data_IF_715510607339
#
_entry.id   IF_715510607339
#
_cell.length_a   1.000
_cell.length_b   1.000
_cell.length_c   1.000
_cell.angle_alpha   90.00
_cell.angle_beta   90.00
_cell.angle_gamma   90.00
#
_symmetry.space_group_name_H-M   'P 1'
#
loop_
_entity.id
_entity.type
_entity.pdbx_description
1 polymer ?
#
# COMPACT_ATOMS: atom_id res chain seq x y z
N UNK A 1 -5.23 -27.57 2.06
CA UNK A 1 -6.07 -26.26 2.07
C UNK A 1 -5.62 -25.24 1.32
N UNK A 2 -5.61 -24.52 -0.33
CA UNK A 2 -4.83 -23.55 -0.79
C UNK A 2 -5.32 -22.75 -0.52
N UNK A 3 -5.02 -21.63 0.95
CA UNK A 3 -5.55 -20.49 1.31
C UNK A 3 -4.83 -19.67 0.43
N UNK A 4 -5.41 -18.11 -0.30
CA UNK A 4 -4.98 -17.25 -0.98
C UNK A 4 -5.21 -16.16 0.12
N UNK A 5 -4.28 -16.01 0.44
CA UNK A 5 -4.57 -14.22 1.04
C UNK A 5 -4.97 -13.10 0.65
N UNK A 6 -5.91 -12.15 0.59
CA UNK A 6 -5.82 -11.04 -0.70
C UNK A 6 -5.56 -9.81 0.57
N UNK A 7 -4.57 -8.69 0.15
CA UNK A 7 -4.60 -7.50 1.04
C UNK A 7 -5.12 -6.17 0.11
N UNK A 8 -5.90 -5.64 0.86
CA UNK A 8 -6.99 -4.02 0.33
C UNK A 8 -7.14 -3.56 1.58
N UNK A 9 -6.92 -2.39 1.56
CA UNK A 9 -7.57 -1.11 2.33
C UNK A 9 -8.14 0.10 1.41
N UNK A 10 -9.64 0.41 1.56
CA UNK A 10 -9.94 1.72 1.08
C UNK A 10 -9.51 2.82 0.82
N UNK A 11 -8.63 3.07 1.96
CA UNK A 11 -7.45 4.06 2.16
C UNK A 11 -6.44 4.25 1.04
N UNK A 12 -6.31 3.37 0.54
CA UNK A 12 -5.61 3.07 -0.75
C UNK A 12 -5.79 4.38 -1.76
N UNK A 13 -7.20 4.23 -1.87
CA UNK A 13 -7.40 5.52 -3.05
C UNK A 13 -7.04 6.81 -2.43
N UNK A 14 -6.93 7.34 -1.55
CA UNK A 14 -6.66 8.45 -0.57
C UNK A 14 -4.95 9.22 -1.58
N UNK A 15 -4.01 8.01 -1.84
CA UNK A 15 -2.85 9.06 -2.28
C UNK A 15 -3.31 9.66 -3.74
N UNK A 16 -3.47 11.04 -3.34
CA UNK A 16 -3.71 11.52 -4.81
C UNK A 16 -2.70 12.10 -5.52
N UNK A 17 -2.31 11.71 -6.61
CA UNK A 17 -1.21 12.09 -7.49
C UNK A 17 -1.89 13.36 -8.46
N UNK A 18 -2.86 13.20 -8.47
CA UNK A 18 -3.41 14.78 -9.02
C UNK A 18 -3.66 14.08 -10.93
N UNK A 19 -4.70 15.32 -11.22
CA UNK A 19 -5.13 15.04 -13.00
C UNK A 19 -3.62 14.49 -13.36
N UNK A 20 -4.30 13.45 -14.77
CA UNK A 20 -3.27 13.09 -15.94
C UNK A 20 -1.94 11.93 -15.00
N UNK A 21 -1.90 11.93 -13.80
CA UNK A 21 -1.06 10.80 -13.54
C UNK A 21 -1.43 9.22 -13.83
N UNK A 22 -0.74 8.79 -13.98
CA UNK A 22 -0.82 6.96 -14.42
C UNK A 22 -1.12 6.62 -13.27
N UNK A 23 -0.34 6.66 -12.47
CA UNK A 23 -0.15 5.98 -10.69
C UNK A 23 -1.73 6.91 -10.06
N UNK A 24 -2.87 6.49 -10.38
CA UNK A 24 -4.24 6.57 -10.18
C UNK A 24 -4.79 5.78 -9.57
N UNK A 25 -5.94 6.37 -8.58
CA UNK A 25 -6.67 5.38 -7.63
C UNK A 25 -7.58 4.37 -8.43
N UNK A 26 -7.96 4.90 -9.89
CA UNK A 26 -8.51 3.49 -10.49
C UNK A 26 -7.90 2.67 -11.02
N UNK A 27 -6.54 2.44 -11.18
CA UNK A 27 -5.80 1.30 -11.17
C UNK A 27 -6.15 0.27 -10.31
N UNK A 28 -6.48 0.57 -8.82
CA UNK A 28 -6.97 -0.22 -7.63
C UNK A 28 -8.03 -0.29 -7.78
N UNK A 29 -9.16 0.41 -7.67
CA UNK A 29 -10.55 0.68 -8.09
C UNK A 29 -11.01 -0.78 -9.32
N UNK A 30 -10.15 -0.37 -10.32
CA UNK A 30 -10.45 -1.69 -11.49
C UNK A 30 -10.50 -3.04 -11.23
N UNK A 31 -9.23 -3.36 -10.39
CA UNK A 31 -9.02 -4.60 -9.91
C UNK A 31 -9.72 -5.66 -9.15
N UNK A 32 -10.26 -4.25 -8.16
CA UNK A 32 -10.68 -4.77 -6.96
C UNK A 32 -12.40 -5.04 -7.68
N UNK A 33 -12.85 -3.78 -8.33
CA UNK A 33 -14.36 -4.56 -8.93
C UNK A 33 -14.09 -5.61 -9.98
N UNK A 34 -13.15 -5.79 -10.77
CA UNK A 34 -12.77 -6.83 -11.31
C UNK A 34 -12.89 -8.28 -10.08
N UNK A 35 -12.21 -8.60 -9.38
CA UNK A 35 -11.93 -9.58 -8.61
C UNK A 35 -13.35 -9.83 -7.69
N UNK A 36 -14.31 -8.58 -7.63
CA UNK A 36 -15.86 -9.09 -6.80
C UNK A 36 -16.44 -9.56 -8.15
N UNK A 37 -16.44 -9.30 -9.18
CA UNK A 37 -17.45 -10.22 -9.99
C UNK A 37 -17.01 -11.65 -10.15
N UNK A 38 -15.53 -12.45 -9.82
CA UNK A 38 -15.31 -13.43 -10.16
C UNK A 38 -15.76 -14.12 -8.58
N UNK A 39 -15.94 -15.44 -8.87
CA UNK A 39 -16.13 -16.41 -7.70
C UNK A 39 -15.23 -16.92 -6.75
N UNK A 40 -13.64 -16.14 -7.49
CA UNK A 40 -12.59 -16.56 -6.83
C UNK A 40 -12.60 -15.22 -5.45
N UNK A 41 -13.51 -14.38 -5.60
CA UNK A 41 -13.68 -13.16 -4.16
C UNK A 41 -13.75 -14.20 -2.98
N UNK A 42 -14.78 -14.72 -2.93
CA UNK A 42 -15.31 -15.58 -2.30
C UNK A 42 -14.82 -16.31 -1.28
N UNK A 43 -13.89 -17.29 -2.17
CA UNK A 43 -12.96 -18.16 -1.63
C UNK A 43 -11.24 -17.63 -0.99
N UNK A 44 -11.15 -15.96 -1.08
CA UNK A 44 -10.12 -15.13 -0.73
C UNK A 44 -10.24 -15.23 0.96
N UNK A 45 -9.50 -15.04 1.58
CA UNK A 45 -8.85 -14.80 2.82
C UNK A 45 -8.67 -13.24 2.89
N UNK A 46 -9.50 -12.55 3.28
CA UNK A 46 -9.50 -11.14 3.44
C UNK A 46 -8.63 -10.51 4.85
N UNK A 47 -7.45 -10.19 4.22
CA UNK A 47 -6.58 -9.30 5.09
C UNK A 47 -7.39 -7.57 5.43
N UNK A 48 -6.95 -7.34 6.74
CA UNK A 48 -7.63 -5.87 7.00
C UNK A 48 -6.07 -5.63 7.38
N UNK A 49 -5.24 -4.59 6.59
CA UNK A 49 -3.95 -3.92 6.81
C UNK A 49 -4.36 -2.94 8.34
N UNK A 50 -2.84 -2.76 8.53
CA UNK A 50 -2.77 -2.21 10.23
C UNK A 50 -1.55 -1.46 9.54
N UNK A 51 -1.11 -0.08 9.86
CA UNK A 51 0.03 1.10 9.98
C UNK A 51 0.79 -0.04 10.82
N UNK A 52 1.86 -0.15 10.29
CA UNK A 52 3.01 -1.17 10.84
C UNK A 52 3.89 -0.42 12.21
N UNK A 53 4.90 -0.80 12.76
CA UNK A 53 5.41 -0.34 13.63
C UNK A 53 6.58 0.68 12.69
N UNK A 54 6.88 1.68 13.11
CA UNK A 54 8.16 2.54 12.19
C UNK A 54 9.11 1.73 12.50
N UNK A 55 9.64 0.76 13.24
CA UNK A 55 10.84 -0.37 13.45
C UNK A 55 11.10 -0.79 12.49
N UNK A 56 10.12 -1.38 11.25
CA UNK A 56 10.47 -1.94 10.55
C UNK A 56 10.62 -1.29 8.89
N UNK A 57 10.07 -0.51 8.86
CA UNK A 57 10.35 1.36 8.11
C UNK A 57 11.83 1.71 8.14
N UNK A 58 12.51 1.31 9.49
CA UNK A 58 13.45 1.83 9.85
C UNK A 58 14.35 0.79 9.63
N UNK A 59 13.96 -0.51 9.27
CA UNK A 59 15.08 -1.41 8.40
C UNK A 59 15.64 -1.46 7.42
N UNK A 60 14.92 -0.63 6.30
CA UNK A 60 15.33 0.00 5.12
C UNK A 60 15.67 1.34 5.25
N UNK A 61 14.48 2.19 5.23
CA UNK A 61 14.77 3.50 5.01
C UNK A 61 15.32 4.25 6.70
N UNK A 62 16.37 5.08 7.11
CA UNK A 62 16.60 5.77 7.51
C UNK A 62 15.40 6.97 8.31
N UNK A 63 15.04 6.99 9.35
CA UNK A 63 14.13 7.88 10.11
C UNK A 63 14.65 9.07 9.24
N UNK A 64 15.63 9.81 9.14
CA UNK A 64 15.45 11.28 8.55
C UNK A 64 14.84 11.35 7.33
N UNK A 65 14.69 10.50 6.92
CA UNK A 65 14.20 10.26 5.17
C UNK A 65 12.70 10.19 5.67
N UNK A 66 11.74 9.03 6.36
CA UNK A 66 10.34 9.16 6.65
C UNK A 66 10.45 10.45 6.96
N UNK A 67 11.01 11.21 8.00
CA UNK A 67 10.49 12.32 8.59
C UNK A 67 10.38 13.28 7.62
N UNK A 68 11.28 13.59 6.84
CA UNK A 68 11.28 14.39 5.68
C UNK A 68 9.94 14.23 4.38
N UNK A 69 9.65 12.90 4.10
CA UNK A 69 8.44 12.58 3.35
C UNK A 69 7.42 13.15 4.21
N UNK A 70 7.01 12.86 5.45
CA UNK A 70 5.61 13.02 6.34
C UNK A 70 6.24 14.52 6.49
N UNK A 71 6.91 15.22 6.89
CA UNK A 71 6.94 16.64 6.96
C UNK A 71 6.37 17.67 5.30
N UNK A 72 6.55 16.85 3.97
CA UNK A 72 6.43 17.86 2.70
C UNK A 72 4.95 16.85 2.48
N UNK A 73 4.66 15.82 2.86
CA UNK A 73 3.32 15.79 2.97
C UNK A 73 2.18 16.35 3.40
N UNK A 74 2.66 16.49 4.38
CA UNK A 74 2.13 17.59 5.69
C UNK A 74 1.86 18.83 4.54
N UNK A 75 3.01 19.02 4.35
CA UNK A 75 2.76 21.19 3.77
C UNK A 75 2.29 20.81 2.41
N UNK A 76 1.48 19.87 1.91
CA UNK A 76 1.45 19.60 0.73
C UNK A 76 1.65 19.60 -0.61
N UNK A 77 3.07 19.37 -0.11
CA UNK A 77 4.03 19.28 -1.34
C UNK A 77 3.54 18.21 -2.31
N UNK A 78 3.64 19.09 -3.82
CA UNK A 78 2.99 17.64 -4.98
C UNK A 78 3.74 16.61 -5.53
N UNK A 79 5.38 17.28 -5.21
CA UNK A 79 6.44 16.16 -5.57
C UNK A 79 7.27 15.90 -4.43
N UNK A 80 7.61 14.82 -4.11
CA UNK A 80 9.28 14.33 -3.80
C UNK A 80 10.28 14.55 -4.14
N UNK A 81 10.41 13.94 -5.33
CA UNK A 81 11.72 14.03 -5.80
C UNK A 81 11.59 15.31 -7.13
N UNK A 82 12.32 16.07 -7.73
CA UNK A 82 12.27 16.99 -8.58
C UNK A 82 11.76 16.19 -10.03
N UNK A 83 11.03 15.27 -10.00
CA UNK A 83 10.49 14.39 -11.13
C UNK A 83 8.86 14.53 -10.82
N UNK A 84 8.24 13.12 -11.00
CA UNK A 84 7.14 12.25 -11.21
C UNK A 84 6.91 12.09 -9.71
N UNK A 85 7.22 11.57 -8.71
CA UNK A 85 7.29 11.09 -7.90
C UNK A 85 5.70 11.93 -6.82
N UNK A 86 4.44 12.11 -7.06
CA UNK A 86 3.80 13.06 -7.08
C UNK A 86 3.51 12.48 -5.45
N UNK A 87 3.09 13.54 -4.40
CA UNK A 87 2.25 12.89 -3.40
C UNK A 87 1.20 14.22 -3.12
N UNK A 88 0.44 13.59 -1.97
CA UNK A 88 -1.03 14.34 -1.05
C UNK A 88 -0.57 14.03 0.12
N UNK A 89 -1.25 15.39 1.17
CA UNK A 89 -1.18 15.25 2.50
C UNK A 89 -1.30 13.87 3.11
N UNK A 90 -2.47 12.98 2.23
CA UNK A 90 -2.73 11.29 3.12
C UNK A 90 -1.76 10.73 2.37
N UNK A 91 -0.85 10.70 1.62
CA UNK A 91 0.33 10.11 0.93
C UNK A 91 1.02 9.34 1.72
N UNK A 92 1.74 10.08 2.84
CA UNK A 92 2.75 9.34 3.92
C UNK A 92 2.15 8.14 4.73
N UNK A 93 0.53 8.44 5.17
CA UNK A 93 -0.08 7.50 5.84
C UNK A 93 -0.83 6.51 5.65
N UNK A 94 -0.68 6.69 3.48
CA UNK A 94 -0.91 5.49 3.25
C UNK A 94 -0.28 4.72 2.48
N UNK A 95 1.01 4.60 2.57
CA UNK A 95 2.17 4.97 2.19
C UNK A 95 2.59 3.50 3.34
N UNK A 96 2.44 4.03 4.65
CA UNK A 96 2.91 3.16 5.82
C UNK A 96 2.07 2.52 5.77
N UNK A 97 0.10 1.93 5.68
CA UNK A 97 -0.52 1.09 5.47
C UNK A 97 -0.56 0.01 4.61
N UNK A 98 0.15 0.50 2.83
CA UNK A 98 0.42 -0.45 2.26
C UNK A 98 1.78 -1.24 2.55
N UNK A 99 2.87 -0.74 3.31
CA UNK A 99 3.28 -1.27 4.00
C UNK A 99 3.24 -2.97 4.56
N UNK A 100 2.30 -2.15 5.42
CA UNK A 100 1.72 -3.19 6.92
C UNK A 100 0.84 -4.31 6.40
N UNK A 101 -0.06 -3.60 5.60
CA UNK A 101 -0.41 -4.85 4.17
C UNK A 101 0.28 -5.99 3.91
N UNK A 102 1.70 -5.57 3.37
CA UNK A 102 2.78 -6.84 3.04
C UNK A 102 2.85 -7.40 4.11
N UNK A 103 3.37 -7.08 5.07
CA UNK A 103 4.14 -7.33 6.70
C UNK A 103 2.69 -8.10 7.08
N UNK A 104 1.57 -8.07 7.21
CA UNK A 104 0.51 -9.01 7.45
C UNK A 104 0.53 -9.83 6.50
N UNK A 105 0.34 -10.20 5.14
CA UNK A 105 0.17 -11.11 4.78
C UNK A 105 1.14 -11.67 5.01
N UNK A 106 2.68 -11.70 5.01
CA UNK A 106 3.70 -12.38 5.84
C UNK A 106 3.93 -12.77 6.51
N UNK A 107 3.30 -12.47 7.76
CA UNK A 107 3.24 -13.05 9.06
C UNK A 107 1.98 -13.84 9.39
N UNK A 108 1.14 -13.73 7.93
CA UNK A 108 -0.22 -15.05 7.79
C UNK A 108 0.26 -16.17 7.19
N UNK A 109 1.13 -15.44 6.09
CA UNK A 109 2.26 -16.93 6.00
C UNK A 109 2.86 -17.74 6.62
N UNK A 110 3.78 -17.29 7.61
CA UNK A 110 4.92 -17.53 8.35
C UNK A 110 4.06 -18.56 9.45
N UNK A 111 3.16 -17.76 10.07
CA UNK A 111 2.06 -18.77 10.51
C UNK A 111 1.19 -19.58 10.06
N UNK A 112 1.40 -20.13 8.84
CA UNK A 112 0.59 -21.39 7.99
C UNK A 112 -0.79 -21.36 8.03
N UNK A 113 -1.39 -19.89 8.07
CA UNK A 113 -2.59 -19.30 7.81
C UNK A 113 -2.82 -19.21 6.84
N UNK A 114 -1.73 -18.73 5.75
CA UNK A 114 -2.06 -19.11 4.33
C UNK A 114 -1.11 -19.89 3.55
N UNK A 115 -1.43 -20.08 2.26
CA UNK A 115 -0.46 -20.74 1.45
C UNK A 115 0.51 -19.93 0.33
N UNK A 116 -0.64 -18.51 -0.07
CA UNK A 116 0.20 -17.36 -0.90
C UNK A 116 -0.98 -16.33 -0.72
N UNK A 117 -0.19 -14.94 -1.20
CA UNK A 117 -1.05 -13.36 -1.04
C UNK A 117 -0.98 -13.34 -2.05
N UNK A 118 -1.88 -11.96 -2.40
CA UNK A 118 -1.69 -11.02 -3.67
C UNK A 118 -1.67 -9.63 -2.67
N UNK A 119 -0.77 -8.64 -2.86
CA UNK A 119 -0.83 -7.82 -2.22
C UNK A 119 -1.78 -6.52 -3.52
N UNK A 120 -2.77 -6.18 -3.26
CA UNK A 120 -3.12 -5.09 -4.26
C UNK A 120 -3.34 -3.76 -3.33
N UNK A 121 -2.00 -3.23 -2.95
CA UNK A 121 -1.98 -1.80 -2.37
C UNK A 121 -1.47 -0.88 -3.12
N UNK A 122 -1.05 0.17 -2.44
CA UNK A 122 -0.81 1.80 -3.39
C UNK A 122 -0.70 2.50 -2.59
N UNK A 123 0.51 3.33 -2.31
CA UNK A 123 1.21 3.57 -3.43
C UNK A 123 2.48 2.28 -3.75
N UNK A 124 3.48 2.09 -4.83
CA UNK A 124 4.03 1.01 -5.47
C UNK A 124 4.87 1.50 -4.30
N UNK A 125 5.89 0.48 -4.37
CA UNK A 125 7.29 0.33 -3.33
C UNK A 125 8.68 0.13 -3.62
N UNK A 126 8.80 -1.00 -4.83
CA UNK A 126 9.69 -1.56 -5.40
C UNK A 126 10.91 -0.49 -5.74
N UNK A 127 11.01 1.00 -6.28
CA UNK A 127 11.64 2.08 -7.06
C UNK A 127 12.00 2.95 -5.29
N UNK A 128 11.52 2.57 -4.10
CA UNK A 128 12.10 3.29 -3.06
C UNK A 128 13.05 3.18 -2.32
N UNK A 129 14.59 4.48 -2.18
CA UNK A 129 15.52 4.56 -2.16
C UNK A 129 16.37 5.61 -1.12
#
# INVERSE_FOLDING_TARGET
>A
MNKLGFVYHPFYLNHNTGPGHPEKSQRLETLVQHLLALPLWATMSHLHPSVPSLEWIHTVHPERYTSMIKVRCQHGEPVLDGGDTRVSKESYDVALLAAGGVLQAIDELMAGNLTRAFCAVRPPGHHAG
#
